data_IF_542141261054
#
_entry.id   IF_542141261054
#
_cell.length_a   1.000
_cell.length_b   1.000
_cell.length_c   1.000
_cell.angle_alpha   90.00
_cell.angle_beta   90.00
_cell.angle_gamma   90.00
#
_symmetry.space_group_name_H-M   'P 1'
#
loop_
_entity.id
_entity.type
_entity.pdbx_description
1 polymer ?
#
# COMPACT_ATOMS: atom_id res chain seq x y z
N UNK A 1 6.41 11.08 33.73
CA UNK A 1 6.43 9.48 34.15
C UNK A 1 7.69 8.90 33.03
N UNK A 2 8.63 7.88 33.78
CA UNK A 2 8.70 7.14 32.98
C UNK A 2 8.61 6.35 32.00
N UNK A 3 9.07 6.84 30.05
CA UNK A 3 8.55 6.45 29.23
C UNK A 3 7.87 5.22 28.83
N UNK A 4 7.19 4.58 28.22
CA UNK A 4 6.45 3.54 28.08
C UNK A 4 7.07 2.96 26.75
N UNK A 5 7.89 1.87 27.00
CA UNK A 5 8.75 1.15 25.88
C UNK A 5 8.51 -0.09 25.36
N UNK A 6 7.98 -0.58 24.25
CA UNK A 6 7.45 -1.55 23.44
C UNK A 6 8.83 -2.06 23.07
N UNK A 7 9.13 -3.86 23.05
CA UNK A 7 9.92 -4.14 22.32
C UNK A 7 9.15 -4.51 21.08
N UNK A 8 10.09 -4.30 19.46
CA UNK A 8 9.72 -4.56 18.47
C UNK A 8 10.79 -5.68 17.82
N UNK A 9 10.76 -6.53 16.76
CA UNK A 9 11.41 -7.31 16.49
C UNK A 9 12.21 -6.76 15.33
N UNK A 10 11.41 -5.80 14.82
CA UNK A 10 12.42 -4.67 13.39
C UNK A 10 13.39 -3.72 13.66
N UNK A 11 12.19 -2.91 14.90
CA UNK A 11 13.11 -1.40 15.06
C UNK A 11 13.71 -1.41 16.59
N UNK A 12 13.53 -2.63 17.19
CA UNK A 12 14.02 -2.63 18.49
C UNK A 12 13.58 -2.07 19.54
N UNK A 13 13.47 -1.33 20.05
CA UNK A 13 13.22 -0.37 21.36
C UNK A 13 12.77 1.05 20.99
N UNK A 14 10.93 0.67 20.80
CA UNK A 14 9.60 1.93 20.30
C UNK A 14 9.20 2.65 21.44
N UNK A 15 9.52 3.96 21.60
CA UNK A 15 9.49 5.00 22.84
C UNK A 15 8.30 5.59 22.68
N UNK A 16 7.00 5.64 23.54
CA UNK A 16 6.07 6.21 23.62
C UNK A 16 6.20 7.32 25.01
N UNK A 17 5.40 8.73 23.92
CA UNK A 17 5.33 9.41 25.11
C UNK A 17 3.98 9.43 26.26
N UNK A 18 3.51 9.89 26.91
CA UNK A 18 2.44 9.97 27.70
C UNK A 18 1.27 9.96 26.74
N UNK A 19 0.79 10.92 26.41
CA UNK A 19 0.06 10.68 25.44
C UNK A 19 -0.14 9.88 24.22
N UNK A 20 0.94 9.52 23.39
CA UNK A 20 1.20 8.28 22.72
C UNK A 20 0.45 7.08 23.34
N UNK A 21 1.33 6.98 24.29
CA UNK A 21 0.82 5.75 25.58
C UNK A 21 -0.58 5.74 25.68
N UNK A 22 -1.51 6.58 25.66
CA UNK A 22 -2.42 6.76 25.98
C UNK A 22 -3.48 6.65 24.84
N UNK A 23 -3.24 6.89 23.97
CA UNK A 23 -3.63 6.07 22.43
C UNK A 23 -4.20 4.86 22.34
N UNK A 24 -2.64 4.53 22.71
CA UNK A 24 -1.70 2.80 21.93
C UNK A 24 -3.06 2.15 23.64
N UNK A 25 -3.37 2.78 24.62
CA UNK A 25 -3.66 2.14 25.35
C UNK A 25 -5.48 1.68 25.50
N UNK A 26 -5.96 2.70 24.54
CA UNK A 26 -7.18 2.85 24.13
C UNK A 26 -7.91 1.41 23.43
N UNK A 27 -9.08 1.02 23.11
CA UNK A 27 -9.50 -0.14 23.18
C UNK A 27 -9.69 -0.20 21.84
N UNK A 28 -9.65 1.00 20.98
CA UNK A 28 -9.83 1.35 19.48
C UNK A 28 -8.89 1.00 19.02
N UNK A 29 -8.13 1.23 19.69
CA UNK A 29 -6.56 1.52 18.99
C UNK A 29 -6.16 -0.28 19.08
N UNK A 30 -6.26 -1.11 20.68
CA UNK A 30 -5.83 -2.43 20.99
C UNK A 30 -6.78 -3.57 19.88
N UNK A 31 -7.85 -2.91 19.69
CA UNK A 31 -8.27 -3.55 18.46
C UNK A 31 -7.27 -4.36 17.05
N UNK A 32 -6.63 -3.16 17.18
CA UNK A 32 -5.33 -3.60 15.81
C UNK A 32 -4.85 -5.18 15.92
N UNK A 33 -4.81 -5.25 16.93
CA UNK A 33 -3.97 -6.57 17.87
C UNK A 33 -4.77 -7.71 17.27
N UNK A 34 -6.04 -7.51 16.63
CA UNK A 34 -7.01 -8.61 16.13
C UNK A 34 -7.22 -8.53 14.84
N UNK A 35 -6.57 -7.47 14.00
CA UNK A 35 -6.62 -7.35 12.79
C UNK A 35 -5.07 -7.70 12.04
N UNK A 36 -4.82 -8.97 11.52
CA UNK A 36 -3.39 -9.27 10.83
C UNK A 36 -3.59 -8.15 9.71
N UNK A 37 -2.43 -7.73 9.93
CA UNK A 37 -1.45 -6.87 8.22
C UNK A 37 -1.61 -7.75 7.27
N UNK A 38 -1.13 -8.89 6.84
CA UNK A 38 -1.56 -9.69 5.92
C UNK A 38 -2.92 -10.47 5.25
N UNK A 39 -3.40 -10.01 6.60
CA UNK A 39 -5.27 -10.73 6.11
C UNK A 39 -4.85 -12.73 6.58
N UNK A 40 -5.51 -13.45 5.46
CA UNK A 40 -5.42 -14.88 5.24
C UNK A 40 -4.09 -15.53 5.01
N UNK A 41 -3.09 -14.43 4.51
CA UNK A 41 -1.45 -15.20 4.27
C UNK A 41 -0.67 -15.71 4.93
N UNK A 42 -1.03 -15.82 6.17
CA UNK A 42 -1.01 -16.83 7.53
C UNK A 42 -0.80 -18.22 6.88
N UNK A 43 -2.08 -18.50 6.03
CA UNK A 43 -2.68 -19.45 5.09
C UNK A 43 -1.23 -20.34 4.49
N UNK A 44 -0.52 -19.36 3.55
CA UNK A 44 0.48 -19.48 2.71
C UNK A 44 1.84 -19.75 3.39
N UNK A 45 1.69 -18.37 4.58
CA UNK A 45 3.21 -18.51 5.00
C UNK A 45 3.16 -18.08 6.35
N UNK A 46 3.37 -19.54 7.51
CA UNK A 46 2.49 -19.24 8.97
C UNK A 46 3.05 -18.45 9.64
N UNK A 47 4.43 -17.60 9.44
CA UNK A 47 5.12 -17.24 10.42
C UNK A 47 4.20 -15.41 10.01
N UNK A 48 3.24 -15.45 9.26
CA UNK A 48 2.83 -13.76 8.72
C UNK A 48 1.38 -13.99 9.59
N UNK A 49 2.06 -13.63 11.16
CA UNK A 49 0.74 -13.57 11.74
C UNK A 49 0.98 -12.13 13.02
N UNK A 50 1.34 -11.11 12.15
CA UNK A 50 1.75 -9.44 12.48
C UNK A 50 0.78 -9.13 12.41
N UNK A 51 0.36 -7.67 12.92
CA UNK A 51 -1.08 -7.17 12.93
C UNK A 51 -0.77 -5.83 12.89
N UNK A 52 -1.81 -4.93 12.70
CA UNK A 52 -1.75 -3.64 12.10
C UNK A 52 -1.26 -3.01 13.70
N UNK A 53 -1.26 -3.49 15.04
CA UNK A 53 -0.71 -3.08 15.77
C UNK A 53 0.48 -2.68 16.35
N UNK A 54 1.25 -3.59 15.56
CA UNK A 54 2.63 -3.26 15.42
C UNK A 54 3.53 -2.80 14.63
N UNK A 55 2.66 -2.89 13.05
CA UNK A 55 2.90 -1.58 12.64
C UNK A 55 2.31 -0.43 12.53
N UNK A 56 1.75 0.17 13.02
CA UNK A 56 1.00 1.41 13.61
C UNK A 56 2.15 2.06 14.14
N UNK A 57 3.01 1.04 15.59
CA UNK A 57 4.19 1.45 16.30
C UNK A 57 5.29 2.01 15.23
N UNK A 58 5.58 0.64 14.75
CA UNK A 58 6.34 1.10 13.77
C UNK A 58 6.53 2.09 12.79
N UNK A 59 5.68 2.43 12.04
CA UNK A 59 5.26 3.63 11.28
C UNK A 59 5.69 4.84 12.39
N UNK A 60 4.77 5.11 12.99
CA UNK A 60 5.08 6.04 13.82
C UNK A 60 6.32 6.23 14.94
N UNK A 61 6.83 5.51 14.44
CA UNK A 61 8.96 5.10 15.60
C UNK A 61 9.25 5.72 13.83
N UNK A 62 9.48 4.89 12.24
CA UNK A 62 10.34 5.55 11.27
C UNK A 62 10.05 6.82 11.30
N UNK A 63 8.57 7.20 10.94
CA UNK A 63 8.01 9.20 11.16
C UNK A 63 8.71 9.84 11.82
N UNK A 64 9.23 9.82 13.05
CA UNK A 64 10.24 9.98 13.97
C UNK A 64 11.75 9.92 13.36
N UNK A 65 12.24 9.16 13.49
CA UNK A 65 13.80 8.89 13.05
C UNK A 65 13.49 9.53 11.78
N UNK A 66 12.67 9.59 10.37
CA UNK A 66 12.72 10.72 9.67
C UNK A 66 12.38 11.78 9.48
N UNK A 67 12.10 12.27 10.66
CA UNK A 67 12.00 14.25 10.78
C UNK A 67 12.87 14.30 11.32
N UNK A 68 13.75 13.32 12.24
CA UNK A 68 15.18 13.10 13.15
C UNK A 68 16.27 13.71 11.97
N UNK A 69 15.90 12.79 10.91
CA UNK A 69 17.23 13.00 9.95
C UNK A 69 17.29 14.01 9.26
N UNK A 70 15.85 14.66 8.75
CA UNK A 70 15.49 15.92 8.01
C UNK A 70 15.61 16.50 8.84
N UNK A 71 15.60 16.89 10.23
CA UNK A 71 16.44 18.10 10.87
C UNK A 71 17.44 18.18 11.19
N UNK A 72 18.83 17.09 10.69
CA UNK A 72 19.80 17.53 10.22
C UNK A 72 20.30 17.99 9.40
N UNK A 73 19.49 18.31 8.01
CA UNK A 73 20.05 19.01 7.51
C UNK A 73 19.78 20.60 7.53
N UNK A 74 20.57 21.63 7.03
CA UNK A 74 20.51 23.22 7.03
C UNK A 74 19.41 23.51 6.97
N UNK A 75 18.57 23.61 5.49
CA UNK A 75 17.11 24.13 5.45
C UNK A 75 16.55 23.77 6.29
N UNK A 76 15.98 22.74 6.77
CA UNK A 76 15.19 22.16 7.84
C UNK A 76 15.59 23.16 9.03
N UNK A 77 16.68 23.15 9.74
CA UNK A 77 17.46 23.46 10.73
C UNK A 77 17.21 25.06 11.15
N UNK A 78 17.40 25.65 9.67
CA UNK A 78 17.35 27.59 9.67
C UNK A 78 16.21 27.62 9.38
N UNK A 79 15.00 26.74 8.97
CA UNK A 79 13.70 27.20 8.98
C UNK A 79 12.47 27.35 10.11
N UNK A 80 12.85 25.89 11.03
CA UNK A 80 12.16 25.63 11.92
C UNK A 80 12.95 25.62 13.04
N UNK A 81 12.61 26.32 14.05
CA UNK A 81 13.03 26.40 15.04
C UNK A 81 13.23 25.39 16.36
N UNK A 82 13.33 24.78 17.40
CA UNK A 82 13.65 23.28 18.11
C UNK A 82 11.81 23.49 18.66
N UNK A 83 11.44 24.32 18.69
CA UNK A 83 9.93 24.04 19.31
C UNK A 83 8.94 23.94 18.40
N UNK A 84 8.93 24.37 16.91
CA UNK A 84 8.42 24.19 16.14
C UNK A 84 8.66 22.57 15.59
N UNK A 85 10.19 22.62 15.58
CA UNK A 85 10.42 20.76 15.09
C UNK A 85 9.60 19.86 16.07
N UNK A 86 10.12 20.10 17.13
CA UNK A 86 8.89 19.07 18.50
C UNK A 86 7.78 19.07 18.28
N UNK A 87 6.96 20.07 18.07
CA UNK A 87 5.48 20.00 17.47
C UNK A 87 5.63 19.09 16.01
N UNK A 88 6.30 19.96 15.00
CA UNK A 88 5.76 19.01 14.11
C UNK A 88 6.34 17.52 13.77
N UNK A 89 7.35 17.53 14.52
CA UNK A 89 7.98 15.82 14.84
C UNK A 89 6.52 14.92 15.19
N UNK A 90 6.12 15.54 16.39
CA UNK A 90 5.09 14.83 17.27
C UNK A 90 3.34 14.65 16.14
N UNK A 91 3.46 16.03 15.41
CA UNK A 91 2.09 15.88 14.30
C UNK A 91 2.08 14.68 13.69
N UNK A 92 3.72 14.51 12.82
CA UNK A 92 3.67 13.49 11.97
C UNK A 92 3.95 12.08 13.10
N UNK A 93 4.38 11.67 13.64
CA UNK A 93 4.02 10.50 14.77
C UNK A 93 2.80 10.13 14.96
N UNK A 94 2.29 11.28 15.55
CA UNK A 94 0.87 10.80 15.51
C UNK A 94 0.09 10.64 14.28
N UNK A 95 0.16 11.06 13.29
CA UNK A 95 -0.14 10.56 12.13
C UNK A 95 0.34 8.90 11.30
N UNK A 96 1.12 8.83 11.93
CA UNK A 96 1.77 7.80 11.64
C UNK A 96 1.05 6.25 12.35
N UNK A 97 0.93 7.15 13.66
CA UNK A 97 0.16 5.99 14.62
C UNK A 97 -0.98 5.90 14.44
N UNK A 98 -1.52 6.61 13.92
CA UNK A 98 -3.37 6.93 13.41
C UNK A 98 -3.42 6.43 12.01
N UNK A 99 -2.93 6.50 11.25
CA UNK A 99 -2.88 6.05 9.35
C UNK A 99 -3.68 4.98 9.17
N UNK A 100 -3.79 4.07 10.10
CA UNK A 100 -4.17 2.42 9.88
C UNK A 100 -5.60 2.46 10.61
N UNK A 101 -5.69 3.09 11.78
CA UNK A 101 -6.84 3.06 12.61
C UNK A 101 -8.20 2.05 11.76
N UNK A 102 -8.51 2.64 10.73
CA UNK A 102 -9.53 2.63 9.80
C UNK A 102 -9.56 1.34 9.24
N UNK A 103 -8.69 0.59 9.56
CA UNK A 103 -8.72 -0.92 8.35
C UNK A 103 -9.56 -2.03 8.83
N UNK A 104 -10.43 -2.36 7.76
CA UNK A 104 -10.92 -3.77 8.08
C UNK A 104 -10.72 -4.54 8.47
N UNK A 105 -11.69 -5.64 9.41
CA UNK A 105 -10.66 -7.54 9.34
C UNK A 105 -10.15 -7.65 8.40
N UNK A 106 -9.23 -8.24 8.62
CA UNK A 106 -8.67 -8.80 7.39
C UNK A 106 -7.92 -7.90 6.66
N UNK A 107 -7.88 -6.21 6.46
CA UNK A 107 -7.06 -5.52 6.13
C UNK A 107 -7.13 -5.03 4.94
N UNK A 108 -6.19 -4.87 3.45
CA UNK A 108 -6.91 -4.98 2.39
C UNK A 108 -7.67 -6.11 1.91
N UNK A 109 -7.54 -7.04 2.31
CA UNK A 109 -8.83 -8.35 2.22
C UNK A 109 -10.09 -7.84 2.19
N UNK A 110 -10.49 -7.22 3.44
CA UNK A 110 -11.67 -6.72 3.67
C UNK A 110 -12.19 -5.61 2.87
N UNK A 111 -11.49 -4.87 2.36
CA UNK A 111 -11.47 -3.27 1.82
C UNK A 111 -12.59 -3.46 0.59
N UNK A 112 -12.25 -4.76 -0.17
CA UNK A 112 -13.32 -4.94 -1.20
C UNK A 112 -14.52 -5.23 -1.21
N UNK A 113 -15.21 -5.07 0.41
CA UNK A 113 -16.24 -5.17 1.05
C UNK A 113 -16.98 -3.85 1.89
N UNK A 114 -15.96 -3.23 1.47
CA UNK A 114 -16.60 -1.80 2.28
C UNK A 114 -18.06 -1.20 1.14
N UNK A 115 -18.84 -0.39 1.93
CA UNK A 115 -19.62 0.36 0.94
C UNK A 115 -19.27 1.37 -0.13
N UNK A 116 -19.81 1.52 -1.20
CA UNK A 116 -19.45 2.07 -2.40
C UNK A 116 -18.93 3.45 -2.53
N UNK A 117 -17.78 3.55 -2.39
CA UNK A 117 -16.83 5.07 -2.74
C UNK A 117 -16.00 5.08 -0.98
N UNK A 118 -16.25 4.62 -0.50
CA UNK A 118 -15.72 4.25 0.73
C UNK A 118 -14.03 3.70 0.53
N UNK A 119 -13.56 3.67 1.46
CA UNK A 119 -12.17 3.63 1.89
C UNK A 119 -11.89 3.16 3.40
N UNK A 120 -10.72 2.41 4.06
CA UNK A 120 -10.23 2.51 5.53
C UNK A 120 -9.93 3.90 5.87
N UNK A 121 -9.59 4.59 5.02
CA UNK A 121 -8.99 6.54 5.50
C UNK A 121 -10.02 7.11 5.98
N UNK A 122 -11.32 7.02 5.19
CA UNK A 122 -12.55 7.36 5.84
C UNK A 122 -13.15 6.99 7.25
N UNK A 123 -12.82 5.16 7.47
CA UNK A 123 -13.08 5.16 8.93
C UNK A 123 -11.82 5.43 9.79
N UNK A 124 -10.88 5.61 9.45
CA UNK A 124 -9.66 6.20 10.33
C UNK A 124 -9.94 7.58 10.82
N UNK A 125 -10.55 8.54 9.57
CA UNK A 125 -10.74 9.86 10.11
C UNK A 125 -12.01 9.86 11.48
N UNK A 126 -13.21 9.03 10.89
CA UNK A 126 -13.91 8.70 11.88
C UNK A 126 -13.52 8.43 13.19
N UNK A 127 -12.86 7.36 12.80
CA UNK A 127 -11.96 7.26 14.40
C UNK A 127 -11.52 8.07 15.08
N UNK A 128 -10.83 8.81 14.56
CA UNK A 128 -9.74 9.85 15.14
C UNK A 128 -10.92 10.65 15.76
N UNK A 129 -12.00 11.32 15.21
CA UNK A 129 -12.74 12.51 15.47
C UNK A 129 -13.59 11.93 17.08
N UNK A 130 -14.00 10.56 16.38
CA UNK A 130 -14.90 10.15 17.39
C UNK A 130 -14.21 9.58 19.03
N UNK A 131 -12.83 9.17 18.64
CA UNK A 131 -12.36 8.49 19.70
C UNK A 131 -11.26 8.95 20.34
N UNK A 132 -9.99 9.56 19.68
CA UNK A 132 -9.03 10.04 19.92
C UNK A 132 -8.50 11.47 19.81
N UNK A 133 -9.39 12.14 19.18
CA UNK A 133 -9.95 13.39 19.35
C UNK A 133 -10.07 14.69 20.87
N UNK A 134 -10.48 13.83 22.31
CA UNK A 134 -10.25 13.74 23.26
C UNK A 134 -8.65 13.85 23.65
N UNK A 135 -8.32 12.70 23.36
CA UNK A 135 -6.92 12.37 24.04
C UNK A 135 -5.96 13.40 23.44
N UNK A 136 -6.02 13.88 21.95
CA UNK A 136 -5.44 14.56 21.49
C UNK A 136 -5.36 16.11 21.86
N UNK A 137 -6.72 16.68 22.20
CA UNK A 137 -7.23 17.83 23.21
C UNK A 137 -6.24 17.41 24.28
N UNK A 138 -6.35 16.82 24.90
CA UNK A 138 -5.82 16.85 26.36
C UNK A 138 -4.39 16.52 26.43
N UNK A 139 -3.92 15.72 26.14
CA UNK A 139 -1.94 15.42 25.87
C UNK A 139 -1.05 16.69 24.84
N UNK A 140 -1.83 16.86 23.98
CA UNK A 140 -0.95 17.81 22.79
C UNK A 140 -1.83 19.14 22.59
N UNK A 141 -2.01 20.18 23.47
CA UNK A 141 -2.75 21.00 23.40
C UNK A 141 -2.26 21.92 22.08
N UNK A 142 -1.20 21.71 21.17
CA UNK A 142 -1.10 22.58 20.51
C UNK A 142 -1.07 21.74 18.88
N UNK A 143 -1.62 20.65 19.11
CA UNK A 143 -2.01 19.88 17.86
C UNK A 143 -3.32 19.58 18.10
N UNK A 144 -4.29 19.89 16.65
CA UNK A 144 -5.79 19.64 16.38
C UNK A 144 -5.43 18.22 15.74
N UNK A 145 -6.89 17.55 15.85
CA UNK A 145 -6.87 16.67 15.26
C UNK A 145 -7.27 16.58 13.40
N UNK A 146 -7.42 17.48 13.52
CA UNK A 146 -7.89 18.00 12.16
C UNK A 146 -6.44 18.22 11.06
N UNK A 147 -5.56 18.57 11.76
CA UNK A 147 -3.86 18.62 11.04
C UNK A 147 -3.60 16.88 11.10
N UNK A 148 -3.96 16.09 12.20
CA UNK A 148 -3.47 14.93 11.59
C UNK A 148 -4.14 14.65 10.45
N UNK A 149 -5.65 14.36 10.37
CA UNK A 149 -6.51 14.52 9.30
C UNK A 149 -5.74 14.66 7.60
N UNK A 150 -5.39 16.00 8.00
CA UNK A 150 -5.15 16.81 6.70
C UNK A 150 -3.89 16.01 6.43
N UNK A 151 -2.74 15.71 7.07
CA UNK A 151 -1.76 14.66 6.44
C UNK A 151 -1.77 13.74 5.73
N UNK A 152 -2.56 12.96 6.36
CA UNK A 152 -3.49 11.74 5.87
C UNK A 152 -4.29 11.14 4.74
N UNK A 153 -5.25 12.75 4.53
CA UNK A 153 -5.96 13.02 3.38
C UNK A 153 -5.80 13.83 2.64
N UNK A 154 -4.28 13.79 1.84
CA UNK A 154 -3.77 14.37 0.73
C UNK A 154 -4.18 15.96 0.68
N UNK A 155 -4.60 16.16 2.24
CA UNK A 155 -4.28 17.69 2.65
C UNK A 155 -3.16 18.51 2.69
N UNK A 156 -2.87 19.91 2.88
CA UNK A 156 -1.80 20.81 3.41
C UNK A 156 -2.09 21.24 3.87
N UNK A 157 -0.71 21.67 5.33
CA UNK A 157 -0.71 22.50 6.30
C UNK A 157 -0.35 23.89 5.78
N UNK A 158 0.44 23.88 5.29
CA UNK A 158 1.08 24.97 4.14
C UNK A 158 2.13 24.42 3.15
N UNK A 159 2.58 25.73 2.40
CA UNK A 159 3.86 24.87 1.17
C UNK A 159 5.01 24.00 1.80
N UNK A 160 5.43 24.64 2.68
CA UNK A 160 6.89 24.46 3.29
C UNK A 160 6.71 23.06 3.98
N UNK A 161 5.21 22.85 4.40
CA UNK A 161 4.97 21.08 5.04
C UNK A 161 4.37 20.18 4.37
N UNK A 162 4.22 20.34 3.46
CA UNK A 162 3.77 19.21 2.18
C UNK A 162 4.48 17.83 2.46
N UNK A 163 5.99 18.31 2.45
CA UNK A 163 6.75 16.51 3.08
C UNK A 163 6.01 16.21 4.18
N UNK A 164 5.63 16.74 4.95
CA UNK A 164 4.98 15.99 6.24
C UNK A 164 3.80 14.74 6.07
N UNK A 165 3.07 15.58 5.10
CA UNK A 165 2.03 14.10 4.67
C UNK A 165 2.81 13.28 4.12
N UNK A 166 3.81 13.47 2.99
CA UNK A 166 4.92 12.25 2.22
C UNK A 166 5.65 11.75 2.80
N UNK A 167 5.88 11.70 3.99
CA UNK A 167 6.55 11.39 5.66
C UNK A 167 5.50 9.74 5.69
N UNK A 168 4.10 10.23 5.33
CA UNK A 168 3.28 9.00 6.07
C UNK A 168 2.82 8.48 4.38
N UNK A 169 2.29 9.17 3.35
CA UNK A 169 1.78 8.57 2.46
C UNK A 169 2.67 9.11 0.94
N UNK A 170 3.55 8.50 0.81
CA UNK A 170 4.27 9.08 -0.13
C UNK A 170 5.39 7.34 -1.16
N UNK A 171 6.46 8.38 -1.58
CA UNK A 171 7.03 7.39 -2.20
C UNK A 171 8.23 6.45 -1.13
N UNK A 172 8.63 7.24 -0.46
CA UNK A 172 9.75 7.47 0.78
C UNK A 172 8.86 7.29 2.06
N UNK A 173 7.87 6.68 1.82
CA UNK A 173 7.03 7.01 3.34
C UNK A 173 7.32 5.61 4.55
N UNK A 174 7.37 6.44 5.99
CA UNK A 174 7.39 5.40 6.93
C UNK A 174 6.54 4.01 6.88
N UNK A 175 5.46 3.77 6.00
CA UNK A 175 4.19 2.66 6.06
C UNK A 175 5.05 2.10 5.31
N UNK A 176 5.88 2.25 4.22
CA UNK A 176 6.22 1.73 3.07
C UNK A 176 7.49 0.88 4.00
N UNK A 177 8.36 2.39 4.06
CA UNK A 177 9.79 0.90 5.08
C UNK A 177 9.37 0.56 6.25
N UNK A 178 8.15 0.95 7.05
CA UNK A 178 7.76 -0.67 7.95
C UNK A 178 7.72 -1.82 7.10
N UNK A 179 6.21 -1.67 6.19
CA UNK A 179 5.84 -3.14 6.13
C UNK A 179 6.07 -3.68 5.33
N UNK A 180 7.51 -3.52 4.45
CA UNK A 180 8.35 -4.27 3.56
C UNK A 180 9.56 -5.36 4.66
N UNK A 181 9.90 -4.35 5.53
CA UNK A 181 10.69 -5.00 6.66
C UNK A 181 10.27 -6.18 7.28
N UNK A 182 8.97 -5.29 7.88
CA UNK A 182 8.17 -6.44 8.59
C UNK A 182 7.38 -7.75 7.91
N UNK A 183 6.79 -7.46 6.69
CA UNK A 183 6.10 -8.62 5.92
C UNK A 183 7.46 -9.50 5.58
N UNK A 184 8.52 -8.96 4.90
CA UNK A 184 9.15 -9.55 4.60
C UNK A 184 10.17 -10.82 5.94
N UNK A 185 10.15 -9.87 7.25
CA UNK A 185 10.67 -10.80 8.35
C UNK A 185 9.96 -12.20 8.84
N UNK A 186 8.30 -11.75 8.80
CA UNK A 186 7.31 -12.54 9.28
C UNK A 186 7.00 -13.48 8.54
N UNK A 187 7.06 -13.06 6.96
CA UNK A 187 6.84 -14.38 6.38
C UNK A 187 8.14 -15.26 6.05
N UNK A 188 9.35 -15.38 6.88
CA UNK A 188 10.41 -15.62 6.40
C UNK A 188 10.92 -15.50 5.25
N UNK A 189 10.40 -14.39 4.16
CA UNK A 189 11.22 -14.42 3.24
C UNK A 189 12.98 -12.94 3.01
N UNK A 190 13.24 -12.77 2.05
CA UNK A 190 14.75 -12.17 2.10
C UNK A 190 14.12 -10.96 0.93
N UNK A 191 12.93 -11.07 0.21
CA UNK A 191 12.75 -10.08 -0.46
C UNK A 191 12.82 -8.81 -0.22
N UNK A 192 11.85 -8.35 0.77
CA UNK A 192 11.81 -6.99 1.01
C UNK A 192 12.54 -6.30 2.19
N UNK A 193 14.31 -6.77 2.43
CA UNK A 193 15.24 -6.15 2.84
C UNK A 193 15.88 -5.28 1.81
N UNK A 194 16.01 -4.37 2.53
CA UNK A 194 16.93 -2.77 1.69
C UNK A 194 17.51 -1.86 3.17
N UNK A 195 18.46 -1.40 2.71
CA UNK A 195 19.25 -0.36 3.63
C UNK A 195 18.63 0.34 3.95
N UNK A 196 18.05 0.51 5.60
CA UNK A 196 17.16 1.37 5.48
C UNK A 196 17.82 2.59 6.58
N UNK A 197 18.69 2.15 7.21
CA UNK A 197 19.88 3.20 7.99
C UNK A 197 19.94 4.15 6.66
N UNK A 198 20.91 3.46 5.43
CA UNK A 198 21.35 4.77 4.55
C UNK A 198 19.99 5.95 3.99
N UNK A 199 18.88 4.71 3.61
CA UNK A 199 17.93 5.82 3.16
C UNK A 199 17.65 7.32 4.25
N UNK A 200 17.26 6.55 5.38
CA UNK A 200 17.35 7.89 6.41
C UNK A 200 18.33 8.49 6.41
N UNK A 201 19.60 8.06 5.95
CA UNK A 201 20.85 9.13 6.02
C UNK A 201 20.87 9.99 5.09
N UNK A 202 20.51 9.69 4.08
CA UNK A 202 20.64 10.50 2.32
C UNK A 202 18.96 11.07 2.22
N UNK A 203 18.13 11.04 2.97
CA UNK A 203 16.57 11.42 2.88
C UNK A 203 17.44 13.18 3.08
N UNK A 204 16.55 14.18 2.36
CA UNK A 204 16.14 15.52 1.97
C UNK A 204 15.07 16.30 2.10
N UNK A 205 15.05 17.47 1.84
CA UNK A 205 13.59 18.16 1.65
C UNK A 205 14.41 19.00 -0.12
N UNK A 206 13.25 18.97 -0.82
CA UNK A 206 13.63 19.52 -2.08
C UNK A 206 12.67 20.76 -2.23
N UNK A 207 13.14 22.32 -1.81
CA UNK A 207 12.30 23.05 -2.17
C UNK A 207 11.96 23.40 -3.41
N UNK A 208 10.82 23.27 -3.86
CA UNK A 208 10.50 23.75 -5.56
C UNK A 208 9.73 24.85 -6.10
N UNK A 209 11.08 25.91 -6.58
CA UNK A 209 10.10 26.97 -6.88
C UNK A 209 9.27 27.11 -8.29
N UNK A 210 8.14 27.69 -7.64
CA UNK A 210 6.66 28.02 -8.36
C UNK A 210 7.60 28.25 -9.74
N UNK A 211 8.28 27.96 -10.88
CA UNK A 211 8.32 27.93 -12.48
C UNK A 211 8.18 27.06 -13.40
N UNK A 212 7.83 25.69 -12.42
CA UNK A 212 7.37 25.26 -13.39
C UNK A 212 5.41 24.79 -13.18
N UNK A 213 4.65 25.81 -13.22
CA UNK A 213 2.97 25.88 -13.07
C UNK A 213 3.08 27.71 -13.38
N UNK A 214 2.15 27.78 -14.53
CA UNK A 214 2.13 29.02 -15.17
C UNK A 214 1.21 30.19 -14.00
N UNK A 215 2.18 30.79 -13.35
CA UNK A 215 1.57 32.23 -12.37
C UNK A 215 2.13 33.42 -13.14
N UNK A 216 0.78 33.99 -13.54
CA UNK A 216 0.32 35.54 -14.52
C UNK A 216 1.22 36.85 -14.02
N UNK A 217 1.75 36.86 -13.08
CA UNK A 217 2.25 37.72 -12.64
C UNK A 217 4.69 37.70 -12.35
N UNK A 218 4.75 38.66 -13.13
CA UNK A 218 6.53 38.84 -12.91
C UNK A 218 6.96 39.53 -12.36
N UNK A 219 5.97 40.02 -11.11
CA UNK A 219 6.65 40.87 -9.86
C UNK A 219 7.22 40.38 -8.54
N UNK A 220 7.12 39.27 -8.04
CA UNK A 220 7.63 39.17 -6.84
C UNK A 220 8.68 38.16 -6.84
N UNK A 221 9.84 38.32 -7.49
CA UNK A 221 11.14 37.02 -7.16
C UNK A 221 11.72 36.85 -5.88
N UNK A 222 11.34 37.56 -4.78
CA UNK A 222 12.03 37.29 -4.01
C UNK A 222 10.78 36.54 -2.73
N UNK A 223 9.76 36.19 -2.90
CA UNK A 223 8.90 35.05 -2.43
C UNK A 223 9.08 34.00 -2.69
N UNK A 224 10.27 32.96 -2.18
CA UNK A 224 9.99 31.54 -2.55
C UNK A 224 8.84 30.73 -2.05
N UNK A 225 7.73 30.94 -2.39
CA UNK A 225 6.71 29.71 -2.20
C UNK A 225 6.41 28.66 -3.03
N UNK A 226 7.93 27.86 -2.78
CA UNK A 226 7.59 26.58 -3.44
C UNK A 226 6.62 25.66 -2.50
N UNK A 227 6.20 24.47 -3.34
CA UNK A 227 6.39 23.33 -2.70
C UNK A 227 7.23 22.79 -2.12
N UNK A 228 7.38 22.11 -0.80
CA UNK A 228 8.60 21.21 -0.11
C UNK A 228 8.36 19.67 -0.63
N UNK A 229 8.95 19.03 -0.92
CA UNK A 229 9.10 17.80 -1.86
C UNK A 229 9.63 16.59 -0.82
N UNK A 230 9.62 15.88 -0.29
CA UNK A 230 10.47 15.04 0.44
C UNK A 230 11.40 14.09 -0.88
N UNK A 231 12.68 14.30 -0.73
CA UNK A 231 13.75 13.07 -1.46
C UNK A 231 14.50 12.72 -1.05
N UNK A 232 15.79 12.52 -1.96
CA UNK A 232 17.16 11.73 -1.57
C UNK A 232 18.11 12.44 -2.32
N UNK A 233 19.47 12.26 -1.43
CA UNK A 233 20.95 12.92 -1.81
C UNK A 233 20.97 11.90 -3.16
N UNK A 234 21.90 12.05 -4.21
CA UNK A 234 22.36 11.11 -4.89
C UNK A 234 23.05 10.18 -4.76
N UNK A 235 23.77 9.97 -3.24
CA UNK A 235 24.44 8.89 -2.65
C UNK A 235 24.02 7.90 -2.10
N UNK A 236 22.53 8.37 -2.13
CA UNK A 236 21.32 7.14 -1.73
C UNK A 236 20.47 6.45 -2.85
N UNK A 237 20.85 6.78 -4.02
CA UNK A 237 20.29 6.39 -5.09
C UNK A 237 20.10 4.44 -4.95
N UNK A 238 21.20 3.79 -4.56
CA UNK A 238 21.45 2.10 -4.60
C UNK A 238 20.33 1.88 -3.36
N UNK A 239 20.30 2.71 -2.06
CA UNK A 239 19.65 2.40 -1.56
C UNK A 239 17.42 2.46 -1.75
N UNK A 240 18.00 3.38 -2.64
CA UNK A 240 16.15 3.23 -3.21
C UNK A 240 16.21 2.39 -4.34
N UNK A 241 16.95 1.94 -5.29
CA UNK A 241 17.04 0.92 -6.40
C UNK A 241 16.53 -0.26 -5.07
N UNK A 242 17.25 -0.49 -4.22
CA UNK A 242 17.07 -1.76 -2.92
C UNK A 242 15.54 -1.53 -2.60
N UNK A 243 15.06 -0.11 -2.00
CA UNK A 243 13.73 -0.29 -1.56
C UNK A 243 12.80 -1.00 -2.49
N UNK A 244 12.76 0.06 -3.90
CA UNK A 244 11.86 -0.63 -5.05
C UNK A 244 11.85 -2.12 -5.52
N UNK A 245 13.55 -2.44 -5.59
CA UNK A 245 13.13 -4.04 -5.87
C UNK A 245 12.81 -4.87 -4.44
N UNK A 246 12.66 -4.00 -3.64
CA UNK A 246 12.20 -4.99 -2.20
C UNK A 246 10.80 -5.34 -2.42
N UNK A 247 10.40 -3.87 -2.68
CA UNK A 247 8.82 -3.87 -2.40
C UNK A 247 8.50 -5.01 -4.17
N UNK A 248 9.11 -4.58 -5.12
CA UNK A 248 8.65 -5.30 -6.66
C UNK A 248 8.81 -6.79 -6.05
N UNK A 249 9.60 -7.64 -5.56
CA UNK A 249 9.58 -8.80 -5.57
C UNK A 249 8.70 -9.21 -4.01
N UNK A 250 8.66 -8.72 -3.43
CA UNK A 250 7.40 -8.38 -2.43
C UNK A 250 5.96 -8.83 -2.83
N UNK A 251 5.66 -8.04 -3.97
CA UNK A 251 4.64 -7.94 -5.16
C UNK A 251 4.09 -9.22 -5.60
N UNK A 252 5.23 -9.64 -6.59
CA UNK A 252 5.61 -11.02 -7.14
C UNK A 252 5.24 -11.93 -5.99
N UNK A 253 5.94 -12.57 -5.02
CA UNK A 253 6.35 -13.67 -4.85
C UNK A 253 5.12 -13.89 -3.46
N UNK A 254 5.21 -12.45 -2.34
CA UNK A 254 3.90 -12.66 -1.45
C UNK A 254 2.61 -12.33 -1.67
N UNK A 255 2.61 -11.10 -1.89
CA UNK A 255 1.12 -10.09 -2.01
C UNK A 255 0.38 -10.86 -3.49
N UNK A 256 1.27 -11.25 -4.46
CA UNK A 256 0.44 -11.78 -5.42
C UNK A 256 0.91 -13.15 -5.84
N UNK A 257 0.98 -13.79 -4.50
CA UNK A 257 1.06 -15.84 -4.42
C UNK A 257 -0.46 -16.59 -4.62
N UNK A 258 -0.51 -17.07 -5.44
CA UNK A 258 -1.59 -17.60 -6.29
C UNK A 258 -2.60 -18.34 -5.06
N UNK A 259 -2.21 -18.78 -4.33
CA UNK A 259 -2.56 -19.22 -2.57
C UNK A 259 -3.01 -18.35 -2.01
N UNK A 260 -2.34 -16.83 -1.93
CA UNK A 260 -2.93 -15.71 -1.22
C UNK A 260 -4.45 -15.54 -1.84
N UNK A 261 -4.15 -15.34 -3.66
CA UNK A 261 -5.31 -14.68 -4.40
C UNK A 261 -6.46 -15.56 -4.67
N UNK A 262 -6.60 -16.62 -4.38
CA UNK A 262 -7.47 -17.32 -3.85
C UNK A 262 -8.10 -17.34 -2.83
N UNK A 263 -7.79 -16.88 -1.88
CA UNK A 263 -8.27 -17.01 -0.31
C UNK A 263 -8.69 -15.60 -0.44
N UNK A 264 -7.99 -14.02 -1.04
CA UNK A 264 -8.77 -12.66 -1.05
C UNK A 264 -10.12 -13.21 -1.65
N UNK A 265 -10.18 -13.97 -2.85
CA UNK A 265 -11.54 -14.22 -3.23
C UNK A 265 -12.70 -14.77 -2.38
N UNK A 266 -12.41 -16.08 -1.48
CA UNK A 266 -12.96 -16.80 -1.07
C UNK A 266 -13.63 -15.30 0.43
N UNK A 267 -12.77 -14.80 0.51
CA UNK A 267 -12.85 -13.98 1.80
C UNK A 267 -13.92 -12.81 1.28
N UNK A 268 -13.60 -12.42 0.58
CA UNK A 268 -15.15 -11.47 -0.03
C UNK A 268 -15.85 -11.72 -0.74
N UNK A 269 -15.98 -13.24 -1.06
CA UNK A 269 -17.36 -13.54 -0.99
C UNK A 269 -17.71 -13.92 0.36
N UNK A 270 -17.12 -14.74 1.19
CA UNK A 270 -17.65 -15.10 2.27
C UNK A 270 -18.24 -13.69 3.86
N UNK A 271 -17.33 -12.77 3.22
CA UNK A 271 -17.73 -11.50 4.04
C UNK A 271 -18.99 -10.69 3.09
N UNK A 272 -18.96 -10.96 2.11
CA UNK A 272 -20.47 -10.87 1.46
C UNK A 272 -21.74 -11.39 2.09
N UNK A 273 -21.96 -12.42 2.17
CA UNK A 273 -22.42 -13.81 2.50
C UNK A 273 -22.79 -13.28 4.23
N UNK A 274 -21.99 -13.03 4.79
CA UNK A 274 -21.83 -12.83 6.40
C UNK A 274 -22.55 -11.82 6.67
N UNK A 275 -22.30 -10.50 5.43
CA UNK A 275 -22.80 -9.44 6.19
C UNK A 275 -23.87 -8.81 5.58
N UNK A 276 -24.98 -9.98 4.89
CA UNK A 276 -25.96 -9.39 3.64
C UNK A 276 -26.95 -9.15 4.55
N UNK A 277 -27.56 -10.04 5.74
CA UNK A 277 -28.79 -9.81 6.40
C UNK A 277 -28.45 -8.62 7.35
N UNK A 278 -28.07 -7.82 8.12
CA UNK A 278 -27.27 -7.02 8.97
C UNK A 278 -27.50 -5.88 8.52
N UNK A 279 -26.35 -5.66 6.91
CA UNK A 279 -25.57 -4.41 6.47
C UNK A 279 -25.86 -4.76 4.92
N UNK A 280 -26.17 -5.53 4.17
CA UNK A 280 -26.58 -5.38 2.65
C UNK A 280 -25.00 -6.10 2.19
N UNK A 281 -24.47 -6.98 2.87
CA UNK A 281 -23.14 -7.48 2.59
C UNK A 281 -22.16 -6.09 2.17
N UNK A 282 -22.07 -5.44 2.98
CA UNK A 282 -20.97 -4.42 3.03
C UNK A 282 -20.99 -4.19 4.63
N UNK A 283 -19.15 -3.70 4.83
CA UNK A 283 -18.92 -3.59 6.52
C UNK A 283 -19.78 -1.99 6.92
N UNK A 284 -20.21 -2.26 8.26
CA UNK A 284 -21.14 -1.03 8.37
C UNK A 284 -20.45 0.23 8.31
N UNK A 285 -21.14 1.35 7.78
CA UNK A 285 -20.44 2.47 7.47
C UNK A 285 -20.19 3.93 8.33
N UNK A 286 -19.50 4.76 8.14
CA UNK A 286 -18.89 5.69 9.32
C UNK A 286 -19.54 5.96 10.12
N UNK A 287 -20.81 6.12 10.26
CA UNK A 287 -21.85 6.60 10.59
C UNK A 287 -22.68 5.22 11.75
N UNK A 288 -22.30 4.33 11.69
CA UNK A 288 -22.48 2.97 12.50
C UNK A 288 -20.96 2.60 13.16
N UNK A 289 -20.18 3.25 13.17
CA UNK A 289 -19.10 2.91 13.85
C UNK A 289 -18.66 2.52 15.02
N UNK A 290 -19.19 2.00 16.06
CA UNK A 290 -19.49 0.93 17.08
C UNK A 290 -19.56 -0.41 16.70
N UNK A 291 -20.21 -0.61 15.59
CA UNK A 291 -20.62 -1.75 15.05
C UNK A 291 -19.62 -1.98 13.78
N UNK A 292 -19.01 -1.14 13.36
CA UNK A 292 -17.51 -1.25 12.68
C UNK A 292 -16.46 -1.88 13.38
N UNK A 293 -16.18 -1.35 14.61
CA UNK A 293 -15.15 -1.70 15.20
C UNK A 293 -15.49 -3.03 16.56
N UNK A 294 -16.67 -3.44 16.50
CA UNK A 294 -16.96 -4.37 16.93
C UNK A 294 -16.50 -5.93 15.81
N UNK A 295 -15.98 -5.54 14.60
CA UNK A 295 -15.59 -6.60 14.05
C UNK A 295 -13.87 -6.50 13.90
N UNK A 296 -13.59 -8.00 14.00
CA UNK A 296 -11.98 -8.01 13.80
C UNK A 296 -11.67 -9.21 13.23
N UNK A 297 -10.78 -9.33 13.19
CA UNK A 297 -10.43 -11.28 12.53
C UNK A 297 -11.00 -11.84 13.27
N UNK A 298 -10.95 -12.04 14.57
CA UNK A 298 -11.81 -13.23 15.72
C UNK A 298 -12.87 -13.44 15.58
N UNK A 299 -13.31 -12.07 15.45
CA UNK A 299 -15.10 -12.36 15.14
C UNK A 299 -15.38 -12.88 13.80
N UNK A 300 -14.36 -12.86 12.74
CA UNK A 300 -14.87 -13.11 11.19
C UNK A 300 -14.85 -14.62 11.60
N UNK A 301 -13.70 -14.87 12.42
CA UNK A 301 -12.86 -16.43 11.96
C UNK A 301 -13.79 -17.59 13.07
N UNK A 302 -14.60 -16.72 14.03
CA UNK A 302 -15.79 -17.40 14.69
C UNK A 302 -16.51 -17.71 13.71
N UNK A 303 -17.00 -16.61 12.68
CA UNK A 303 -18.13 -16.74 11.79
C UNK A 303 -17.82 -17.67 11.32
N UNK A 304 -16.73 -18.02 9.94
CA UNK A 304 -16.22 -18.71 9.04
C UNK A 304 -16.01 -20.01 9.76
N UNK A 305 -15.82 -20.37 11.24
CA UNK A 305 -15.72 -21.87 12.00
C UNK A 305 -17.20 -22.14 12.00
N UNK A 306 -18.44 -21.58 12.53
CA UNK A 306 -19.71 -21.45 12.61
C UNK A 306 -20.58 -21.74 11.56
N UNK A 307 -20.16 -21.25 10.29
CA UNK A 307 -21.02 -21.00 8.85
C UNK A 307 -20.19 -22.22 7.88
N UNK A 308 -18.83 -22.88 8.44
CA UNK A 308 -18.24 -24.08 7.46
C UNK A 308 -19.01 -25.35 6.67
N UNK A 309 -20.25 -25.49 7.60
CA UNK A 309 -21.13 -26.39 6.94
C UNK A 309 -22.50 -25.99 6.25
N UNK A 310 -22.66 -24.61 5.98
CA UNK A 310 -23.52 -24.07 5.23
C UNK A 310 -23.25 -22.92 4.06
N UNK A 311 -21.69 -22.60 4.56
CA UNK A 311 -21.43 -21.50 3.15
C UNK A 311 -19.89 -21.97 3.15
N UNK A 312 -20.15 -22.59 1.72
CA UNK A 312 -18.90 -22.68 0.38
C UNK A 312 -17.51 -21.97 0.96
N UNK A 313 -17.54 -20.91 1.07
CA UNK A 313 -16.75 -20.18 1.03
C UNK A 313 -15.82 -20.07 2.13
N UNK A 314 -16.59 -20.64 3.51
CA UNK A 314 -16.07 -20.63 5.00
C UNK A 314 -15.76 -21.80 4.89
N UNK A 315 -16.33 -22.83 4.34
CA UNK A 315 -15.98 -24.18 4.21
C UNK A 315 -14.29 -24.58 3.46
N UNK A 316 -14.14 -23.84 2.39
CA UNK A 316 -12.85 -23.53 1.90
C UNK A 316 -11.81 -22.74 2.32
N UNK A 317 -11.73 -21.91 3.39
CA UNK A 317 -11.05 -21.09 4.06
C UNK A 317 -10.65 -21.54 5.23
N UNK A 318 -11.37 -22.70 6.26
CA UNK A 318 -11.68 -23.70 7.11
C UNK A 318 -10.71 -24.57 7.18
N UNK A 319 -11.16 -25.38 6.29
CA UNK A 319 -10.09 -26.65 5.69
C UNK A 319 -9.28 -27.05 4.71
N UNK A 320 -8.50 -25.07 4.50
CA UNK A 320 -7.77 -25.53 3.56
C UNK A 320 -7.94 -25.93 1.99
N UNK A 321 -9.37 -26.03 1.40
CA UNK A 321 -10.12 -26.38 0.28
C UNK A 321 -10.25 -25.57 -0.99
N UNK A 322 -9.13 -25.51 -1.06
CA UNK A 322 -8.85 -23.98 -2.32
C UNK A 322 -8.79 -24.46 -3.47
N UNK A 323 -8.96 -23.81 -4.70
CA UNK A 323 -8.71 -24.27 -6.25
C UNK A 323 -6.97 -24.02 -6.30
N UNK A 324 -6.51 -25.29 -7.33
CA UNK A 324 -5.40 -25.06 -7.99
C UNK A 324 -5.32 -24.40 -9.15
N UNK A 325 -4.39 -23.21 -9.05
CA UNK A 325 -3.46 -23.31 -10.36
C UNK A 325 -3.55 -24.00 -11.44
N UNK A 326 -4.11 -23.48 -12.24
CA UNK A 326 -3.41 -24.51 -13.80
C UNK A 326 -3.16 -23.58 -14.56
N UNK A 327 -3.46 -22.66 -15.21
CA UNK A 327 -2.34 -21.39 -16.17
C UNK A 327 -2.30 -20.42 -15.05
N UNK A 328 -1.09 -19.79 -15.40
CA UNK A 328 -0.49 -18.43 -15.16
C UNK A 328 0.02 -17.61 -15.94
N UNK A 329 -0.45 -16.55 -16.83
CA UNK A 329 0.61 -15.40 -17.47
C UNK A 329 1.90 -15.15 -17.06
N UNK A 330 2.54 -14.49 -18.07
CA UNK A 330 4.24 -13.89 -17.36
C UNK A 330 3.60 -12.72 -16.84
N UNK A 331 4.66 -12.18 -15.49
CA UNK A 331 3.99 -11.26 -14.48
C UNK A 331 3.74 -9.71 -15.50
N UNK A 332 4.38 -9.16 -16.32
CA UNK A 332 4.61 -8.17 -17.10
C UNK A 332 4.14 -8.50 -18.75
N UNK A 333 2.82 -9.16 -19.01
CA UNK A 333 2.01 -9.01 -20.50
C UNK A 333 1.41 -8.19 -20.52
N UNK A 334 1.70 -7.56 -21.75
CA UNK A 334 1.24 -6.03 -22.08
C UNK A 334 0.82 -6.03 -23.80
N UNK A 335 0.26 -5.35 -23.92
CA UNK A 335 0.05 -4.57 -25.72
C UNK A 335 -1.35 -5.81 -25.81
N UNK A 336 -2.09 -5.28 -26.86
CA UNK A 336 -2.93 -5.66 -27.48
C UNK A 336 -3.31 -7.00 -27.72
N UNK A 337 -2.16 -7.70 -27.94
CA UNK A 337 -1.69 -9.06 -29.02
C UNK A 337 -2.07 -9.89 -27.83
N UNK A 338 -1.27 -9.58 -26.45
CA UNK A 338 -1.38 -10.42 -25.14
C UNK A 338 -2.75 -10.25 -24.28
N UNK A 339 -3.48 -9.09 -24.67
CA UNK A 339 -5.52 -9.07 -24.12
C UNK A 339 -5.79 -9.57 -25.18
N UNK A 340 -5.92 -9.79 -26.28
CA UNK A 340 -6.86 -10.30 -27.11
C UNK A 340 -6.58 -12.33 -26.96
N UNK A 341 -5.29 -12.75 -26.70
CA UNK A 341 -5.04 -13.87 -26.68
C UNK A 341 -5.59 -14.34 -25.25
N UNK A 342 -5.83 -13.74 -24.20
CA UNK A 342 -5.88 -14.17 -22.74
C UNK A 342 -7.45 -13.84 -22.40
N UNK A 343 -8.05 -12.68 -23.26
CA UNK A 343 -9.51 -12.95 -23.73
C UNK A 343 -10.00 -14.06 -23.94
N UNK A 344 -9.55 -13.84 -25.42
CA UNK A 344 -10.06 -15.38 -26.11
C UNK A 344 -10.16 -16.99 -25.18
N UNK A 345 -8.79 -17.16 -24.54
CA UNK A 345 -8.46 -18.25 -23.63
C UNK A 345 -9.55 -18.21 -22.42
N UNK A 346 -9.78 -16.97 -21.68
CA UNK A 346 -10.61 -16.79 -21.08
C UNK A 346 -11.85 -17.13 -21.22
N UNK A 347 -13.11 -17.03 -22.28
CA UNK A 347 -13.79 -17.57 -22.55
C UNK A 347 -14.06 -18.77 -23.03
N UNK A 348 -12.85 -19.26 -23.66
CA UNK A 348 -12.92 -21.22 -23.94
C UNK A 348 -12.41 -21.74 -22.66
N UNK A 349 -11.80 -21.13 -21.76
CA UNK A 349 -11.63 -21.58 -20.44
C UNK A 349 -12.77 -21.95 -19.68
N UNK A 350 -13.96 -21.07 -19.83
CA UNK A 350 -15.36 -21.24 -19.06
C UNK A 350 -16.29 -22.10 -20.04
N UNK A 351 -16.24 -21.70 -21.17
CA UNK A 351 -16.73 -22.62 -21.56
C UNK A 351 -16.30 -24.39 -21.36
N UNK A 352 -15.23 -24.89 -21.28
CA UNK A 352 -15.01 -26.48 -21.02
C UNK A 352 -14.92 -26.52 -19.29
N UNK A 353 -14.68 -25.75 -18.63
CA UNK A 353 -14.78 -25.80 -16.81
C UNK A 353 -15.63 -25.33 -16.46
N UNK A 354 -16.61 -24.42 -16.95
CA UNK A 354 -17.96 -23.62 -16.40
C UNK A 354 -17.63 -22.80 -15.42
N UNK A 355 -18.35 -21.76 -15.34
CA UNK A 355 -18.17 -20.53 -14.69
C UNK A 355 -18.99 -20.46 -13.20
N UNK A 356 -19.24 -21.79 -12.54
CA UNK A 356 -19.19 -21.56 -11.24
C UNK A 356 -18.08 -21.73 -10.27
N UNK A 357 -17.74 -19.85 -9.92
CA UNK A 357 -16.93 -20.02 -8.74
C UNK A 357 -16.27 -20.98 -8.00
N UNK A 358 -16.32 -22.30 -7.57
CA UNK A 358 -16.20 -23.36 -7.11
C UNK A 358 -15.55 -24.25 -7.72
N UNK A 359 -15.46 -24.28 -8.83
CA UNK A 359 -14.86 -25.25 -9.89
C UNK A 359 -13.99 -24.84 -11.00
N UNK A 360 -14.06 -23.19 -10.71
CA UNK A 360 -13.50 -22.95 -11.99
C UNK A 360 -13.31 -21.15 -11.57
N UNK A 361 -12.35 -20.56 -11.93
CA UNK A 361 -11.92 -19.06 -11.76
C UNK A 361 -11.21 -18.54 -12.40
N UNK A 362 -10.93 -17.47 -12.70
CA UNK A 362 -9.94 -16.33 -13.46
C UNK A 362 -9.77 -15.37 -12.43
N UNK A 363 -8.52 -15.72 -11.79
CA UNK A 363 -7.72 -14.00 -11.10
C UNK A 363 -7.28 -13.03 -12.38
N UNK A 364 -8.57 -12.00 -12.70
CA UNK A 364 -7.58 -11.21 -13.69
C UNK A 364 -7.51 -9.84 -12.88
N UNK A 365 -7.46 -10.02 -11.75
CA UNK A 365 -7.29 -8.29 -10.73
C UNK A 365 -6.44 -7.84 -9.90
N UNK A 366 -4.77 -8.43 -10.40
CA UNK A 366 -3.63 -8.19 -10.37
C UNK A 366 -3.12 -6.69 -11.27
N UNK A 367 -4.39 -6.75 -12.19
CA UNK A 367 -4.19 -5.44 -12.80
C UNK A 367 -5.19 -3.91 -12.23
N UNK A 368 -5.51 -4.26 -11.46
CA UNK A 368 -6.75 -3.74 -10.45
C UNK A 368 -6.41 -3.64 -8.65
N UNK A 369 -5.01 -3.88 -8.14
CA UNK A 369 -4.80 -3.41 -7.34
C UNK A 369 -4.23 -1.86 -6.91
N UNK A 370 -4.69 -1.21 -5.74
CA UNK A 370 -4.79 0.59 -5.89
C UNK A 370 -3.29 0.64 -5.79
N UNK A 371 -2.23 -0.14 -5.35
CA UNK A 371 -0.90 0.00 -5.63
C UNK A 371 -0.27 -0.71 -6.66
N UNK A 372 -0.14 0.39 -7.50
CA UNK A 372 1.52 0.39 -8.50
C UNK A 372 2.46 -0.29 -8.02
N UNK A 373 3.00 -1.24 -7.86
CA UNK A 373 4.33 -1.81 -7.02
C UNK A 373 5.80 -0.48 -7.18
N UNK A 374 5.78 0.44 -7.87
CA UNK A 374 6.11 1.35 -8.26
C UNK A 374 5.70 2.70 -7.96
N UNK A 375 5.21 2.71 -6.83
CA UNK A 375 4.66 3.78 -5.65
C UNK A 375 3.77 4.77 -6.97
N UNK A 376 2.92 4.59 -7.49
CA UNK A 376 2.19 5.21 -7.95
C UNK A 376 3.28 6.23 -9.49
N UNK A 377 4.54 5.48 -9.71
CA UNK A 377 5.40 6.61 -10.26
C UNK A 377 4.85 6.74 -11.91
N UNK A 378 4.10 7.57 -12.54
CA UNK A 378 3.83 7.48 -13.93
C UNK A 378 5.23 7.97 -14.84
N UNK A 379 5.96 7.45 -15.68
CA UNK A 379 6.73 8.03 -16.81
C UNK A 379 5.18 9.06 -17.69
N UNK A 380 5.79 10.36 -17.61
CA UNK A 380 5.19 11.49 -18.34
C UNK A 380 4.96 11.30 -19.47
N UNK A 381 4.81 10.31 -20.25
CA UNK A 381 4.91 10.37 -21.54
C UNK A 381 2.87 9.78 -21.74
N UNK A 382 1.84 9.94 -21.16
CA UNK A 382 0.98 10.33 -21.11
C UNK A 382 0.55 11.65 -22.14
N UNK A 383 0.92 12.21 -23.37
CA UNK A 383 0.83 13.54 -23.33
C UNK A 383 -0.39 14.53 -22.97
N UNK A 384 -0.29 15.64 -22.49
CA UNK A 384 -1.34 16.63 -21.72
C UNK A 384 -1.28 17.12 -23.87
N UNK A 385 -2.54 17.48 -24.17
CA UNK A 385 -2.97 17.46 -25.67
C UNK A 385 -2.56 18.88 -25.74
N UNK A 386 -1.87 20.14 -24.93
CA UNK A 386 -1.09 20.88 -25.36
C UNK A 386 -0.14 21.41 -25.51
N UNK A 387 0.90 20.55 -25.55
CA UNK A 387 2.57 20.53 -25.77
C UNK A 387 2.94 21.57 -24.67
N UNK A 388 2.63 21.87 -23.80
CA UNK A 388 3.36 22.28 -22.71
C UNK A 388 4.34 21.61 -22.03
N UNK A 389 5.42 21.84 -21.65
CA UNK A 389 6.29 21.00 -20.57
C UNK A 389 6.09 21.14 -18.90
N UNK A 390 5.04 20.64 -18.76
CA UNK A 390 4.92 20.78 -16.96
C UNK A 390 5.77 19.51 -16.39
N UNK A 391 6.86 19.92 -15.83
CA UNK A 391 7.52 18.79 -15.18
C UNK A 391 6.72 19.10 -14.16
N UNK A 392 5.99 17.96 -13.69
CA UNK A 392 5.20 17.25 -13.02
C UNK A 392 6.43 16.12 -12.12
N UNK A 393 6.70 16.44 -11.22
CA UNK A 393 7.81 15.24 -10.49
C UNK A 393 7.01 14.38 -9.69
N UNK A 394 6.29 13.07 -10.90
CA UNK A 394 5.93 12.19 -10.01
C UNK A 394 6.58 11.01 -9.52
N UNK A 395 8.08 11.37 -9.89
CA UNK A 395 9.07 10.69 -9.34
C UNK A 395 9.47 11.48 -8.21
N UNK A 396 10.20 10.36 -7.47
CA UNK A 396 11.14 10.45 -6.21
C UNK A 396 12.73 11.46 -6.67
N UNK A 397 13.06 12.46 -5.97
CA UNK A 397 13.40 13.76 -6.60
C UNK A 397 15.02 13.04 -6.19
N UNK A 398 16.00 13.51 -6.97
CA UNK A 398 17.17 13.77 -6.27
C UNK A 398 18.32 14.27 -6.42
N UNK A 399 18.66 14.98 -5.37
CA UNK A 399 19.47 15.99 -5.28
C UNK A 399 20.94 15.38 -5.46
N UNK A 400 21.33 16.28 -6.12
CA UNK A 400 22.94 16.72 -6.76
C UNK A 400 23.88 17.02 -5.25
N UNK A 401 24.66 16.11 -4.89
CA UNK A 401 25.47 16.19 -3.87
C UNK A 401 26.47 16.85 -4.09
N UNK A 402 27.25 17.14 -5.60
CA UNK A 402 28.09 18.44 -5.28
C UNK A 402 27.13 19.48 -5.94
N UNK A 403 26.16 19.63 -5.96
CA UNK A 403 25.31 20.91 -6.98
C UNK A 403 23.76 21.30 -5.92
N UNK A 404 23.98 21.35 -5.05
CA UNK A 404 21.86 21.63 -3.90
C UNK A 404 20.84 21.99 -4.81
N UNK A 405 21.18 22.82 -5.92
CA UNK A 405 20.37 23.42 -6.97
C UNK A 405 20.46 22.77 -7.82
N UNK A 406 20.64 21.29 -8.14
CA UNK A 406 20.20 20.34 -9.15
C UNK A 406 19.37 19.20 -8.59
N UNK A 407 18.45 19.16 -9.64
CA UNK A 407 17.49 18.05 -9.13
C UNK A 407 17.28 17.28 -10.55
N UNK A 408 17.06 16.08 -10.22
CA UNK A 408 16.68 14.52 -11.20
C UNK A 408 15.71 14.02 -10.57
N UNK A 409 15.02 13.52 -11.75
CA UNK A 409 14.21 12.13 -11.51
C UNK A 409 15.33 11.02 -11.01
N UNK A 410 14.62 9.85 -10.26
CA UNK A 410 15.15 8.91 -9.66
C UNK A 410 15.46 8.02 -11.23
N UNK A 411 14.61 8.13 -11.92
CA UNK A 411 14.70 7.29 -13.37
C UNK A 411 15.36 7.82 -14.32
N UNK A 412 16.37 9.15 -14.42
CA UNK A 412 17.55 9.65 -14.82
C UNK A 412 18.50 9.06 -14.32
N UNK A 413 18.13 8.98 -12.93
CA UNK A 413 19.70 8.43 -12.55
C UNK A 413 19.78 7.09 -12.27
N UNK A 414 18.56 5.63 -12.19
CA UNK A 414 18.56 4.46 -12.07
C UNK A 414 18.27 4.16 -13.55
N UNK A 415 18.90 3.12 -14.50
CA UNK A 415 18.50 2.45 -15.62
C UNK A 415 18.03 1.29 -15.44
N UNK A 416 17.91 0.06 -14.22
CA UNK A 416 16.95 -0.61 -13.77
C UNK A 416 16.03 -0.10 -13.52
N UNK A 417 15.66 1.07 -12.60
CA UNK A 417 14.32 1.91 -11.97
C UNK A 417 13.34 2.12 -13.54
N UNK A 418 14.21 2.78 -14.54
CA UNK A 418 13.39 3.25 -15.95
C UNK A 418 13.31 2.49 -16.63
N UNK A 419 13.44 1.10 -16.61
CA UNK A 419 13.17 -0.51 -17.47
C UNK A 419 12.29 -0.82 -16.87
N UNK A 420 12.04 -0.61 -15.24
CA UNK A 420 11.14 -1.34 -14.59
C UNK A 420 9.82 -0.30 -14.24
N UNK A 421 9.76 0.80 -14.57
CA UNK A 421 8.86 1.69 -14.90
C UNK A 421 7.85 1.90 -15.80
N UNK A 422 8.43 1.14 -17.20
CA UNK A 422 8.07 0.72 -18.31
C UNK A 422 6.70 0.24 -18.35
N UNK A 423 6.69 -1.18 -17.39
CA UNK A 423 6.10 -2.26 -17.19
C UNK A 423 4.99 -2.32 -16.01
N UNK A 424 3.52 -2.50 -15.95
CA UNK A 424 3.17 -2.73 -14.52
C UNK A 424 2.91 -4.56 -14.64
N UNK A 425 3.21 -4.50 -13.20
CA UNK A 425 2.44 -5.98 -13.03
C UNK A 425 1.52 -5.84 -13.12
N UNK A 426 1.19 -7.35 -13.81
CA UNK A 426 0.00 -7.96 -14.76
C UNK A 426 0.18 -9.55 -14.63
N UNK A 427 -0.72 -10.24 -13.71
CA UNK A 427 -0.90 -11.66 -13.85
C UNK A 427 -2.26 -12.21 -14.13
N UNK A 428 -2.34 -12.90 -14.58
CA UNK A 428 -3.57 -13.67 -14.75
C UNK A 428 -3.79 -14.99 -14.19
N UNK A 429 -4.48 -15.54 -13.41
CA UNK A 429 -4.55 -17.23 -13.24
C UNK A 429 -5.63 -17.34 -13.79
N UNK A 430 -5.49 -18.74 -13.77
CA UNK A 430 -6.66 -19.49 -14.42
C UNK A 430 -6.54 -20.87 -12.96
N UNK A 431 -7.57 -20.79 -12.28
CA UNK A 431 -7.67 -22.25 -10.94
C UNK A 431 -8.89 -22.89 -11.37
N UNK A 432 -9.00 -24.22 -11.18
CA UNK A 432 -9.77 -24.99 -11.39
C UNK A 432 -9.74 -26.16 -10.08
N UNK A 433 -10.78 -26.89 -9.90
CA UNK A 433 -10.58 -27.86 -8.81
C UNK A 433 -9.36 -28.74 -9.11
N UNK A 434 -9.00 -29.48 -7.59
CA UNK A 434 -7.51 -29.87 -7.46
C UNK A 434 -7.63 -31.03 -8.70
N UNK A 435 -8.43 -31.76 -8.84
CA UNK A 435 -8.86 -33.17 -9.36
C UNK A 435 -8.32 -32.79 -11.11
N UNK A 436 -8.99 -31.62 -11.64
CA UNK A 436 -8.86 -31.30 -12.38
C UNK A 436 -7.29 -30.35 -12.92
N UNK A 437 -6.07 -30.14 -11.98
CA UNK A 437 -5.43 -29.29 -12.36
C UNK A 437 -4.51 -29.71 -13.96
N UNK A 438 -3.95 -30.93 -13.33
CA UNK A 438 -3.02 -31.64 -14.81
C UNK A 438 -3.82 -31.43 -16.07
N UNK A 439 -4.80 -32.01 -16.22
CA UNK A 439 -5.63 -31.63 -17.70
C UNK A 439 -5.85 -30.17 -17.94
N UNK A 440 -6.34 -29.51 -17.02
CA UNK A 440 -6.59 -28.12 -17.39
C UNK A 440 -5.09 -27.28 -17.82
N UNK A 441 -3.95 -27.64 -16.97
CA UNK A 441 -3.12 -27.06 -17.05
C UNK A 441 -1.74 -27.47 -18.95
N UNK A 442 -2.50 -28.86 -19.23
CA UNK A 442 -2.36 -29.19 -20.23
C UNK A 442 -3.15 -28.44 -21.69
N UNK A 443 -4.26 -28.59 -21.22
CA UNK A 443 -5.46 -27.74 -22.07
C UNK A 443 -4.91 -26.01 -22.50
N UNK A 444 -4.83 -25.52 -21.23
CA UNK A 444 -4.52 -24.23 -20.86
C UNK A 444 -3.27 -23.70 -22.08
N UNK A 445 -2.33 -24.52 -21.86
CA UNK A 445 -0.75 -24.42 -22.18
C UNK A 445 -1.22 -24.65 -24.11
N UNK A 446 -1.45 -25.91 -24.30
CA UNK A 446 -1.95 -25.56 -25.88
C UNK A 446 -3.12 -25.01 -26.41
N UNK A 447 -3.94 -24.25 -25.81
CA UNK A 447 -4.54 -23.54 -25.96
C UNK A 447 -4.07 -21.93 -26.22
N UNK A 448 -3.52 -21.52 -25.27
CA UNK A 448 -2.33 -20.54 -25.30
C UNK A 448 -2.01 -20.18 -26.63
N UNK A 449 -0.94 -21.44 -27.10
CA UNK A 449 -0.12 -21.53 -28.47
C UNK A 449 -1.04 -21.41 -29.37
N UNK A 450 -1.83 -22.43 -29.48
CA UNK A 450 -2.55 -21.88 -30.93
C UNK A 450 -3.53 -20.56 -31.11
N UNK A 451 -3.68 -20.16 -29.94
CA UNK A 451 -4.21 -18.61 -29.94
C UNK A 451 -3.40 -17.70 -30.30
N UNK A 452 -2.12 -17.62 -29.32
CA UNK A 452 -0.93 -17.02 -29.76
C UNK A 452 -0.47 -17.35 -31.03
N UNK A 453 -0.34 -18.25 -32.14
CA UNK A 453 -0.15 -18.22 -33.19
C UNK A 453 -0.98 -17.73 -34.13
N UNK A 454 -2.50 -18.12 -34.21
CA UNK A 454 -3.04 -17.21 -34.74
C UNK A 454 -3.49 -15.86 -34.60
N UNK A 455 -3.30 -15.12 -33.25
CA UNK A 455 -3.02 -13.76 -33.27
C UNK A 455 -1.66 -13.19 -34.13
N UNK A 456 -0.74 -13.93 -33.95
CA UNK A 456 0.76 -13.28 -34.67
C UNK A 456 0.35 -13.52 -36.75
N UNK A 457 -0.70 -14.26 -36.94
CA UNK A 457 -0.58 -14.61 -38.53
C UNK A 457 -1.62 -13.59 -38.61
N UNK A 458 -2.51 -13.03 -37.70
CA UNK A 458 -3.29 -11.60 -38.14
C UNK A 458 -2.29 -10.66 -38.10
N UNK A 459 -1.44 -10.29 -37.19
CA UNK A 459 -0.68 -9.61 -36.85
C UNK A 459 -0.04 -9.17 -38.00
N UNK A 460 0.79 -10.62 -38.67
CA UNK A 460 1.63 -10.47 -39.74
C UNK A 460 0.47 -10.24 -41.34
N UNK A 461 -0.74 -10.07 -41.26
CA UNK A 461 -1.52 -9.75 -42.26
C UNK A 461 -1.97 -10.70 -43.05
N UNK A 462 -1.82 -12.18 -42.52
CA UNK A 462 -2.41 -13.53 -42.92
C UNK A 462 -3.49 -13.43 -42.72
N UNK A 463 -4.57 -13.31 -43.07
CA UNK A 463 -6.12 -14.12 -43.04
C UNK A 463 -5.98 -15.28 -42.91
#
# INVERSE_FOLDING_TARGET
>A
MEPVRIRDPIHGMIELNEGEAAIVNHEVFQRLRNIRQLALTYKVYPGATHTRFEHSLGVMHLASRIMDSLYRRPLLRERFNEEEFKRLRQLVRLAGLLHDVGHAPFSHGGEAVFPSGLKHENYSIAIMRCYFDPIIEKYFPDIKVEEIIALLNKGYLAADLVFLGKIIDGELDADKLDYLLSDSYYCGVRYGTYDLERILDTLTVVPIMERAFPVQDEKNKEDLTGFWLLGIDSDGIQAVEELIFARYWMFIQVYFHKTRRIYDYYLTRFLKDFLQEKYEGCFPSPDRLEDYISLDDCAILEAIKKMRKTNEWARRIYERDHLSEAFVTLPHHSGLASYMVISELKERFFERYGNDPAKAYVDDKAKKLPTNPFFDLKKQEEEDEEGKENKKFTSIVVQDKHNPHKYYSIFECSLPLQLLSQRNINIVRFYVAREKKEEAAAWCNEQFIQIQSKIKEIEEGRT
#
